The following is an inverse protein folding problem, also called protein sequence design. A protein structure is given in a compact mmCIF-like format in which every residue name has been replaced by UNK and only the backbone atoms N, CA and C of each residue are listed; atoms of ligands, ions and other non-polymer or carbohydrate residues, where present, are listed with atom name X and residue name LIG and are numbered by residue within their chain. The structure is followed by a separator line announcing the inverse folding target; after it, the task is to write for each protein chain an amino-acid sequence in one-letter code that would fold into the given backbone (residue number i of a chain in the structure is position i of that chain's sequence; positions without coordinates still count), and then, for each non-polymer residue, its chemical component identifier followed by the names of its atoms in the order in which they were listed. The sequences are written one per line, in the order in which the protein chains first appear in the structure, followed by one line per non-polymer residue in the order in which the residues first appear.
data_IF_491515134632
#
_entry.id   IF_491515134632
#
_cell.length_a   1.000
_cell.length_b   1.000
_cell.length_c   1.000
_cell.angle_alpha   90.00
_cell.angle_beta   90.00
_cell.angle_gamma   90.00
#
_symmetry.space_group_name_H-M   'P 1'
#
loop_
_entity.id
_entity.type
_entity.pdbx_description
1 polymer ?
#
# COMPACT_ATOMS: atom_id res chain seq x y z
N UNK A 1 -1.09 10.57 19.86
CA UNK A 1 -0.93 9.35 19.37
C UNK A 1 -2.63 8.90 19.53
N UNK A 2 -3.77 8.92 18.98
CA UNK A 2 -5.11 7.89 19.15
C UNK A 2 -4.60 6.89 19.52
N UNK A 3 -4.90 5.91 19.99
CA UNK A 3 -4.62 4.86 20.79
C UNK A 3 -5.80 3.72 20.09
N UNK A 4 -5.81 3.62 18.62
CA UNK A 4 -7.05 3.31 18.54
C UNK A 4 -6.85 1.09 19.08
N UNK A 5 -8.03 1.04 19.58
CA UNK A 5 -7.98 -0.64 20.09
C UNK A 5 -7.57 -0.97 19.12
N UNK A 6 -7.65 -2.48 18.91
CA UNK A 6 -7.15 -3.37 17.93
C UNK A 6 -5.95 -3.51 17.57
N UNK A 7 -4.85 -3.02 17.93
CA UNK A 7 -3.44 -2.82 16.75
C UNK A 7 -3.87 -1.97 15.80
N UNK A 8 -4.16 -0.58 15.34
CA UNK A 8 -4.42 0.20 14.45
C UNK A 8 -3.70 1.60 14.67
N UNK A 9 -3.92 2.46 13.77
CA UNK A 9 -3.51 3.77 13.74
C UNK A 9 -4.53 4.77 13.83
N UNK A 10 -5.66 4.19 13.52
CA UNK A 10 -7.18 4.65 13.20
C UNK A 10 -8.27 3.66 13.86
N UNK A 11 -9.39 3.55 14.49
CA UNK A 11 -10.39 3.00 14.51
C UNK A 11 -11.13 2.86 13.44
N UNK A 12 -11.73 1.54 13.14
CA UNK A 12 -11.98 1.27 11.73
C UNK A 12 -13.63 2.08 11.32
N UNK A 13 -14.49 2.15 12.32
CA UNK A 13 -15.51 3.45 12.14
C UNK A 13 -15.08 4.65 11.09
N UNK A 14 -14.11 5.25 11.99
CA UNK A 14 -13.15 6.40 11.63
C UNK A 14 -12.76 6.28 10.15
N UNK A 15 -11.77 5.65 9.86
CA UNK A 15 -11.54 4.97 8.52
C UNK A 15 -12.65 5.06 7.83
N UNK A 16 -13.87 4.50 7.88
CA UNK A 16 -14.97 4.39 6.86
C UNK A 16 -15.87 5.74 7.06
N UNK A 17 -15.81 6.59 7.86
CA UNK A 17 -15.74 7.82 8.12
C UNK A 17 -14.68 8.92 7.09
N UNK A 18 -13.95 8.85 7.41
CA UNK A 18 -12.74 9.45 6.04
C UNK A 18 -12.75 8.77 4.69
N UNK A 19 -13.57 7.67 4.89
CA UNK A 19 -13.57 7.34 3.08
C UNK A 19 -14.75 7.65 2.95
N UNK A 20 -16.03 8.06 3.48
CA UNK A 20 -17.07 8.41 3.04
C UNK A 20 -17.39 10.08 2.75
N UNK A 21 -16.36 10.52 3.51
CA UNK A 21 -15.74 12.19 3.73
C UNK A 21 -15.55 12.56 2.12
N UNK A 22 -14.41 11.84 1.92
CA UNK A 22 -13.01 11.88 0.72
C UNK A 22 -14.13 11.42 -0.23
N UNK A 23 -15.24 10.78 -0.55
CA UNK A 23 -15.98 10.28 -1.95
C UNK A 23 -17.19 11.22 -2.01
N UNK A 24 -17.51 11.79 -0.70
CA UNK A 24 -18.42 13.21 -0.75
C UNK A 24 -17.44 14.27 -1.49
N UNK A 25 -16.98 14.57 -1.25
CA UNK A 25 -16.18 15.54 -1.76
C UNK A 25 -15.26 15.58 -3.06
N UNK A 26 -15.68 14.23 -3.51
CA UNK A 26 -15.29 14.05 -5.30
C UNK A 26 -16.46 14.04 -5.74
N UNK A 27 -17.76 13.60 -4.99
CA UNK A 27 -18.95 13.66 -5.74
C UNK A 27 -19.32 15.32 -5.75
N UNK A 28 -19.16 16.08 -5.20
CA UNK A 28 -19.35 17.46 -5.20
C UNK A 28 -17.74 18.54 -6.28
N UNK A 29 -17.12 17.38 -7.10
CA UNK A 29 -16.14 18.49 -7.88
C UNK A 29 -16.81 18.23 -9.39
N UNK A 30 -16.41 19.17 -10.27
CA UNK A 30 -16.85 18.74 -11.70
C UNK A 30 -15.13 18.07 -11.80
N UNK A 31 -15.27 17.40 -13.12
CA UNK A 31 -14.28 17.11 -13.69
C UNK A 31 -13.66 16.04 -13.19
N UNK A 32 -14.37 15.36 -11.97
CA UNK A 32 -13.23 14.24 -11.01
C UNK A 32 -14.57 12.89 -11.35
N UNK A 33 -14.40 11.79 -11.70
CA UNK A 33 -15.22 10.95 -11.55
C UNK A 33 -14.19 9.63 -10.32
N UNK A 34 -15.34 9.45 -9.43
CA UNK A 34 -14.46 7.50 -8.74
C UNK A 34 -14.23 6.65 -9.74
N UNK A 35 -13.48 5.90 -9.71
CA UNK A 35 -13.22 4.91 -10.51
C UNK A 35 -12.93 3.72 -9.68
N UNK A 36 -13.14 2.55 -10.22
CA UNK A 36 -12.86 1.02 -9.14
C UNK A 36 -12.56 0.37 -9.75
N UNK A 37 -12.21 0.12 -11.36
CA UNK A 37 -12.34 -0.27 -12.20
C UNK A 37 -11.43 -0.56 -13.75
N UNK A 38 -10.86 -0.94 -14.32
CA UNK A 38 -9.69 -0.74 -15.58
C UNK A 38 -10.80 0.02 -16.84
N UNK A 39 -11.96 -0.23 -16.99
CA UNK A 39 -12.91 0.18 -17.71
C UNK A 39 -13.21 1.83 -16.98
N UNK A 40 -13.66 1.64 -15.94
CA UNK A 40 -13.74 3.09 -15.53
C UNK A 40 -12.58 4.12 -15.47
N UNK A 41 -11.21 4.03 -15.70
CA UNK A 41 -10.11 4.55 -15.83
C UNK A 41 -10.34 5.24 -16.99
N UNK A 42 -9.77 3.60 -18.18
CA UNK A 42 -10.49 4.30 -19.79
C UNK A 42 -11.36 5.40 -19.71
N UNK A 43 -12.38 5.05 -19.28
CA UNK A 43 -13.54 6.39 -19.49
C UNK A 43 -13.72 7.48 -19.40
N UNK A 44 -12.91 7.87 -17.63
CA UNK A 44 -13.06 8.65 -17.25
C UNK A 44 -11.63 9.51 -18.32
N UNK A 45 -10.21 9.10 -18.99
CA UNK A 45 -9.89 9.08 -19.76
C UNK A 45 -10.30 9.91 -20.91
N UNK A 46 -11.35 8.85 -21.79
CA UNK A 46 -11.98 9.51 -22.60
C UNK A 46 -12.65 10.33 -22.62
N UNK A 47 -13.22 10.90 -21.41
CA UNK A 47 -14.12 12.04 -21.18
C UNK A 47 -13.42 13.07 -20.96
N UNK A 48 -11.90 13.06 -21.22
CA UNK A 48 -10.77 13.48 -20.14
C UNK A 48 -11.42 14.61 -18.99
N UNK A 49 -11.66 13.54 -18.31
CA UNK A 49 -11.99 13.83 -16.82
C UNK A 49 -10.57 13.11 -15.73
N UNK A 50 -10.73 13.58 -14.76
CA UNK A 50 -9.85 12.85 -13.55
C UNK A 50 -10.24 12.01 -12.72
N UNK A 51 -9.54 10.75 -12.79
CA UNK A 51 -10.29 9.34 -12.43
C UNK A 51 -9.38 9.69 -10.87
N UNK A 52 -10.61 9.07 -9.74
CA UNK A 52 -10.11 9.12 -8.75
C UNK A 52 -10.15 7.43 -8.18
N UNK A 53 -9.25 6.91 -7.37
CA UNK A 53 -9.41 5.68 -6.94
C UNK A 53 -8.99 5.65 -5.57
N UNK A 54 -9.90 5.84 -4.86
CA UNK A 54 -9.82 5.72 -3.17
C UNK A 54 -8.40 4.46 -2.54
N UNK A 55 -7.72 4.62 -2.22
CA UNK A 55 -6.55 3.58 -1.86
C UNK A 55 -6.85 3.81 0.19
N UNK A 56 -6.81 2.98 0.99
CA UNK A 56 -6.20 2.91 2.23
C UNK A 56 -4.59 2.52 2.30
N UNK A 57 -4.12 3.57 2.84
CA UNK A 57 -2.43 2.85 3.12
C UNK A 57 -2.36 1.92 4.05
N UNK A 58 -3.51 1.63 5.09
CA UNK A 58 -3.23 0.45 6.17
C UNK A 58 -4.75 -0.03 6.56
N UNK A 59 -4.68 -1.13 6.14
CA UNK A 59 -6.02 -2.12 6.50
C UNK A 59 -6.13 -2.12 8.39
N UNK A 60 -7.22 -1.07 8.20
CA UNK A 60 -7.66 -0.91 9.91
C UNK A 60 -8.51 -1.60 10.32
N UNK A 61 -8.26 -3.30 10.01
CA UNK A 61 -9.28 -4.22 10.39
C UNK A 61 -9.36 -4.98 11.74
N UNK A 62 -8.53 -4.60 12.50
CA UNK A 62 -8.52 -5.24 13.85
C UNK A 62 -8.13 -6.92 13.61
N UNK A 63 -9.01 -7.99 13.91
CA UNK A 63 -9.11 -9.37 13.97
C UNK A 63 -10.04 -9.77 13.10
N UNK A 64 -10.59 -8.71 12.36
CA UNK A 64 -11.90 -8.95 11.71
C UNK A 64 -12.00 -9.03 10.36
N UNK A 65 -12.13 -10.25 9.28
CA UNK A 65 -12.08 -10.77 8.10
C UNK A 65 -12.55 -9.86 7.55
N UNK A 66 -14.15 -9.91 7.61
CA UNK A 66 -15.42 -9.38 6.71
C UNK A 66 -14.99 -8.15 7.03
N UNK A 67 -14.40 -7.23 7.54
CA UNK A 67 -14.15 -5.66 7.44
C UNK A 67 -13.21 -5.34 5.68
N UNK A 68 -12.30 -6.38 5.41
CA UNK A 68 -12.14 -6.40 4.19
C UNK A 68 -13.55 -6.05 3.22
N UNK A 69 -13.97 -7.08 2.98
CA UNK A 69 -15.47 -6.86 2.30
C UNK A 69 -15.80 -5.40 2.36
N UNK A 70 -15.89 -4.65 3.41
CA UNK A 70 -17.09 -3.41 3.95
C UNK A 70 -16.08 -2.19 3.32
N UNK A 71 -15.06 -2.45 3.26
CA UNK A 71 -14.18 -1.35 2.70
C UNK A 71 -13.81 -1.59 1.18
N UNK A 72 -14.01 -2.94 0.36
CA UNK A 72 -13.89 -3.17 -0.78
C UNK A 72 -15.42 -2.91 -1.54
N UNK A 73 -16.49 -2.94 -0.23
CA UNK A 73 -18.02 -2.19 -0.89
C UNK A 73 -18.02 -0.53 -0.84
N UNK A 74 -16.73 -0.13 -0.04
CA UNK A 74 -16.78 1.16 0.28
C UNK A 74 -15.85 1.40 -1.31
N UNK A 75 -16.18 0.91 -1.83
CA UNK A 75 -14.82 1.03 -2.97
C UNK A 75 -13.45 1.00 -3.31
N UNK A 76 -12.64 0.61 -2.56
CA UNK A 76 -11.57 0.42 -1.76
C UNK A 76 -11.24 -0.99 -3.41
N UNK A 77 -9.98 -0.20 -4.03
CA UNK A 77 -9.45 -1.27 -4.59
C UNK A 77 -7.66 -1.83 -4.33
N UNK A 78 -7.20 -0.80 -3.52
CA UNK A 78 -5.97 -0.88 -3.26
C UNK A 78 -5.87 -0.53 -1.56
N UNK A 79 -5.34 -1.74 -1.01
CA UNK A 79 -4.57 -1.41 0.70
C UNK A 79 -3.72 -2.06 1.54
N UNK A 80 -3.29 -1.17 1.91
CA UNK A 80 -1.96 -1.43 2.68
C UNK A 80 -1.45 -2.41 3.76
N UNK A 81 -0.96 -3.44 3.93
CA UNK A 81 -1.10 -4.52 4.65
C UNK A 81 -1.17 -4.26 6.13
N UNK A 82 0.14 -3.63 6.65
CA UNK A 82 0.70 -2.51 7.62
C UNK A 82 1.16 -1.22 7.17
N UNK A 83 1.49 -0.76 8.38
CA UNK A 83 2.33 0.75 8.19
C UNK A 83 3.26 1.01 8.80
N UNK A 84 3.63 2.10 9.55
CA UNK A 84 4.99 1.78 10.28
C UNK A 84 5.17 0.67 11.84
N UNK A 85 4.29 0.18 12.16
CA UNK A 85 4.05 -0.60 13.20
C UNK A 85 3.34 -2.25 13.10
N UNK A 86 3.41 -3.22 13.97
CA UNK A 86 2.61 -4.57 13.65
C UNK A 86 1.12 -4.10 13.91
N UNK A 87 0.31 -4.99 13.32
CA UNK A 87 -1.18 -5.15 13.49
C UNK A 87 -1.25 -6.76 13.41
N UNK A 88 -2.48 -7.25 13.33
CA UNK A 88 -2.83 -8.67 13.73
C UNK A 88 -2.47 -8.71 11.99
N UNK A 89 -1.83 -8.14 11.04
CA UNK A 89 -2.26 -8.66 9.84
C UNK A 89 -0.42 -9.10 9.32
N UNK A 90 0.14 -8.18 10.06
CA UNK A 90 2.12 -8.66 9.64
C UNK A 90 2.69 -7.30 10.64
N UNK A 91 4.23 -7.32 10.58
CA UNK A 91 4.67 -6.15 11.17
C UNK A 91 5.26 -5.29 9.68
N UNK A 92 5.07 -4.14 10.41
CA UNK A 92 5.44 -2.89 9.58
C UNK A 92 7.18 -2.58 9.29
N UNK A 93 7.40 -1.76 8.70
CA UNK A 93 8.61 -1.73 8.57
C UNK A 93 9.62 -1.21 9.50
N UNK A 94 8.84 -0.32 10.72
CA UNK A 94 9.58 0.22 11.82
C UNK A 94 9.50 -0.66 13.35
N UNK A 95 9.06 -2.21 13.34
CA UNK A 95 8.84 -2.77 13.97
C UNK A 95 10.56 -3.57 14.46
N UNK A 96 10.81 -3.07 15.80
CA UNK A 96 12.01 -3.73 16.09
C UNK A 96 12.23 -5.74 15.60
N UNK A 97 11.14 -6.00 15.28
CA UNK A 97 11.20 -7.35 15.16
C UNK A 97 10.26 -7.91 14.12
N UNK A 98 10.59 -8.28 12.99
CA UNK A 98 10.88 -8.84 12.00
C UNK A 98 10.06 -10.61 12.17
N UNK A 99 8.69 -10.23 12.32
CA UNK A 99 7.76 -11.39 12.10
C UNK A 99 7.57 -11.88 10.72
N UNK A 100 6.95 -11.56 9.89
CA UNK A 100 6.23 -11.20 8.87
C UNK A 100 4.69 -11.75 8.59
N UNK A 101 4.21 -12.17 8.04
CA UNK A 101 3.04 -12.53 8.19
C UNK A 101 2.03 -13.25 9.31
N UNK A 102 1.25 -13.01 9.91
CA UNK A 102 0.63 -14.06 10.81
C UNK A 102 -0.32 -14.92 9.86
N UNK A 103 -0.85 -15.77 10.76
CA UNK A 103 -1.72 -16.94 10.19
C UNK A 103 -3.09 -16.53 9.86
N UNK A 104 -3.30 -15.00 10.41
CA UNK A 104 -4.63 -13.62 10.10
C UNK A 104 -4.32 -13.15 8.86
N UNK A 105 -2.48 -12.75 8.76
CA UNK A 105 -2.49 -11.85 7.66
C UNK A 105 -2.37 -12.77 6.36
N UNK A 106 -2.58 -14.09 6.11
CA UNK A 106 -2.50 -15.35 5.23
C UNK A 106 -3.85 -15.25 4.59
N UNK A 107 -4.79 -14.95 5.50
CA UNK A 107 -6.13 -14.97 5.48
C UNK A 107 -7.19 -13.69 4.77
N UNK A 108 -6.26 -12.73 5.35
CA UNK A 108 -6.34 -11.49 4.67
C UNK A 108 -6.04 -11.22 3.61
N UNK A 109 -4.94 -11.75 3.11
CA UNK A 109 -4.37 -11.93 1.66
C UNK A 109 -4.84 -12.49 0.78
N UNK A 110 -5.36 -13.63 1.03
CA UNK A 110 -6.27 -14.43 0.41
C UNK A 110 -7.81 -13.89 -0.16
N UNK A 111 -8.56 -12.76 1.07
CA UNK A 111 -9.61 -12.51 0.94
C UNK A 111 -9.35 -11.25 -0.03
N UNK A 112 -8.43 -10.01 -0.13
CA UNK A 112 -7.95 -9.31 -1.00
C UNK A 112 -7.88 -9.92 -2.41
N UNK A 113 -7.35 -10.87 -2.51
CA UNK A 113 -7.22 -11.49 -3.81
C UNK A 113 -8.41 -12.26 -4.34
N UNK A 114 -9.36 -12.85 -3.95
CA UNK A 114 -10.75 -13.42 -3.52
C UNK A 114 -11.72 -11.90 -4.34
N UNK A 115 -11.29 -11.24 -3.67
CA UNK A 115 -12.27 -9.80 -3.78
C UNK A 115 -11.51 -8.86 -5.44
N UNK A 116 -10.67 -9.14 -5.56
CA UNK A 116 -9.90 -8.64 -6.52
C UNK A 116 -9.33 -7.35 -5.99
N UNK A 117 -9.28 -6.79 -4.69
CA UNK A 117 -8.15 -6.14 -4.04
C UNK A 117 -6.61 -6.30 -3.96
N UNK A 118 -5.58 -5.42 -4.68
CA UNK A 118 -4.53 -4.96 -4.78
C UNK A 118 -3.91 -4.83 -3.49
N UNK A 119 -2.96 -6.06 -2.79
CA UNK A 119 -2.62 -6.31 -2.36
C UNK A 119 -1.18 -4.93 -2.12
N UNK A 120 -0.94 -3.44 -1.08
CA UNK A 120 0.16 -2.97 -1.07
C UNK A 120 1.33 -3.17 0.01
N UNK A 121 2.07 -3.31 -0.32
CA UNK A 121 3.62 -3.53 0.86
C UNK A 121 4.83 -2.27 1.28
N UNK A 122 3.91 -1.10 0.70
CA UNK A 122 4.97 -0.25 0.88
C UNK A 122 5.50 -0.12 2.22
N UNK A 123 4.72 -0.38 3.18
CA UNK A 123 5.32 0.45 4.39
C UNK A 123 5.49 -1.19 5.34
N UNK A 124 5.32 -2.16 4.58
CA UNK A 124 5.80 -3.48 5.35
C UNK A 124 7.25 -3.98 5.46
N UNK A 125 6.62 -4.71 6.71
CA UNK A 125 8.28 -5.44 6.57
C UNK A 125 9.21 -5.59 6.08
N UNK A 126 10.42 -6.49 5.68
CA UNK A 126 10.83 -7.45 4.75
C UNK A 126 10.14 -8.69 4.80
N UNK A 127 10.46 -9.51 6.27
CA UNK A 127 9.81 -10.55 5.65
C UNK A 127 8.11 -10.41 5.81
N UNK A 128 7.35 -9.29 5.91
CA UNK A 128 5.75 -9.24 5.48
C UNK A 128 5.63 -8.70 4.19
N UNK A 129 6.49 -8.56 3.44
CA UNK A 129 6.19 -8.51 1.61
C UNK A 129 6.87 -9.61 1.15
N UNK A 130 7.98 -10.25 1.63
CA UNK A 130 8.33 -11.68 1.13
C UNK A 130 7.04 -12.48 1.28
N UNK A 131 6.75 -12.64 2.27
CA UNK A 131 5.39 -13.91 2.61
C UNK A 131 4.20 -13.39 1.98
N UNK A 132 4.07 -11.94 1.99
CA UNK A 132 2.95 -11.52 1.09
C UNK A 132 2.66 -12.17 -0.64
N UNK A 133 4.22 -11.89 -0.77
CA UNK A 133 4.86 -12.45 -2.26
C UNK A 133 4.12 -13.34 -2.33
N UNK A 134 4.86 -14.39 -1.87
CA UNK A 134 4.45 -15.77 -1.38
C UNK A 134 2.98 -16.17 -1.54
N UNK A 135 2.63 -15.54 -0.46
CA UNK A 135 0.91 -16.09 -0.19
C UNK A 135 -0.20 -15.44 -1.07
N UNK A 136 -0.01 -14.45 -1.62
CA UNK A 136 -0.37 -13.56 -2.88
C UNK A 136 -1.04 -14.68 -4.11
N UNK A 137 -2.18 -14.92 -4.32
CA UNK A 137 -2.27 -15.44 -5.89
C UNK A 137 -2.35 -14.71 -7.08
N UNK A 138 -2.25 -13.10 -6.87
CA UNK A 138 -2.68 -12.21 -7.76
C UNK A 138 -1.18 -11.49 -7.43
N UNK A 139 -0.53 -10.67 -8.68
CA UNK A 139 0.62 -9.61 -8.15
C UNK A 139 0.36 -8.62 -7.20
N UNK A 140 1.10 -8.11 -6.81
CA UNK A 140 1.20 -7.01 -5.09
C UNK A 140 1.78 -6.21 -5.74
N UNK A 141 1.42 -5.17 -5.02
CA UNK A 141 2.16 -3.67 -5.44
C UNK A 141 3.14 -2.99 -4.28
N UNK A 142 4.44 -2.39 -4.91
CA UNK A 142 4.98 -1.55 -3.84
C UNK A 142 4.49 0.03 -4.39
N UNK A 143 3.20 0.63 -4.24
CA UNK A 143 2.42 1.98 -4.65
C UNK A 143 3.45 2.63 -4.79
N UNK A 144 4.46 3.12 -3.14
CA UNK A 144 5.14 4.22 -3.45
C UNK A 144 6.82 3.85 -2.90
N UNK A 145 7.89 3.36 -3.35
CA UNK A 145 8.94 3.06 -2.94
C UNK A 145 9.99 3.58 -3.75
N UNK A 146 11.26 2.94 -3.14
CA UNK A 146 12.33 3.22 -4.04
C UNK A 146 13.37 2.18 -3.74
N UNK A 147 14.41 1.86 -4.83
CA UNK A 147 15.51 1.07 -4.19
C UNK A 147 16.73 1.68 -3.40
N UNK A 148 16.47 0.49 -2.17
CA UNK A 148 17.36 0.55 -0.89
C UNK A 148 19.03 0.68 -1.73
N UNK A 149 19.60 -0.29 -2.33
CA UNK A 149 21.05 -0.13 -2.88
C UNK A 149 21.27 1.47 -3.15
N UNK A 150 20.22 2.17 -4.13
CA UNK A 150 20.68 3.46 -4.59
C UNK A 150 20.48 4.83 -3.44
N UNK A 151 19.45 4.04 -2.53
CA UNK A 151 19.23 5.04 -1.58
C UNK A 151 20.18 5.28 -0.72
N UNK A 152 21.50 4.22 -0.50
CA UNK A 152 21.97 4.02 0.27
C UNK A 152 23.24 4.66 0.12
N UNK A 153 23.50 4.37 -1.57
CA UNK A 153 24.49 5.26 -2.08
C UNK A 153 24.58 6.77 -2.25
N UNK A 154 23.45 6.93 -2.38
CA UNK A 154 22.81 8.79 -2.37
C UNK A 154 22.68 9.12 -0.92
N UNK A 155 23.17 8.43 0.02
CA UNK A 155 23.33 9.02 1.23
C UNK A 155 22.17 8.95 2.16
N UNK A 156 20.85 8.38 1.70
CA UNK A 156 19.49 8.25 2.30
C UNK A 156 19.42 8.08 3.88
N UNK A 157 21.29 7.19 4.68
CA UNK A 157 20.78 7.13 6.13
C UNK A 157 19.89 6.17 6.41
N UNK A 158 19.21 6.60 7.57
CA UNK A 158 18.16 5.71 8.71
C UNK A 158 17.18 5.37 7.63
N UNK A 159 16.62 6.64 6.79
CA UNK A 159 15.25 6.60 5.48
C UNK A 159 15.57 5.74 4.68
N UNK A 160 16.73 6.14 4.30
CA UNK A 160 17.00 4.31 3.39
C UNK A 160 16.93 2.93 4.10
N UNK A 161 17.71 2.94 5.16
CA UNK A 161 17.51 1.55 6.00
C UNK A 161 16.10 0.94 6.34
N UNK A 162 15.53 1.63 6.94
CA UNK A 162 13.50 2.15 7.25
C UNK A 162 12.83 1.79 6.29
N UNK A 163 12.76 2.46 5.17
CA UNK A 163 11.62 2.63 3.69
C UNK A 163 11.68 2.44 2.06
N UNK A 164 13.06 1.86 2.46
CA UNK A 164 13.11 1.58 0.91
C UNK A 164 13.52 0.48 0.68
N UNK A 165 13.19 -0.49 -0.43
CA UNK A 165 12.87 -1.77 -0.37
C UNK A 165 14.42 -2.36 -1.27
N UNK A 166 14.50 -3.44 -0.25
CA UNK A 166 16.17 -4.70 -1.22
C UNK A 166 15.48 -4.87 -2.29
N UNK A 167 16.69 -5.21 -3.28
CA UNK A 167 16.87 -5.36 -4.52
C UNK A 167 16.22 -6.62 -4.83
N UNK A 168 15.81 -7.76 -3.77
CA UNK A 168 15.40 -8.87 -3.55
C UNK A 168 13.68 -8.56 -3.40
N UNK A 169 13.70 -7.67 -2.95
CA UNK A 169 11.92 -7.56 -2.73
C UNK A 169 11.48 -6.89 -3.86
N UNK A 170 12.32 -6.25 -4.75
CA UNK A 170 11.89 -5.69 -5.95
C UNK A 170 11.83 -6.59 -7.06
N UNK A 171 12.99 -7.50 -7.13
CA UNK A 171 12.98 -8.51 -8.19
C UNK A 171 11.67 -9.72 -8.05
N UNK A 172 11.93 -9.63 -6.67
CA UNK A 172 9.77 -10.81 -6.50
C UNK A 172 9.05 -10.18 -6.85
N UNK A 173 8.28 -8.78 -6.65
CA UNK A 173 7.36 -8.26 -7.08
C UNK A 173 7.50 -8.26 -8.08
N UNK A 174 8.33 -8.06 -9.11
CA UNK A 174 8.63 -8.33 -10.72
C UNK A 174 8.33 -9.54 -11.00
N UNK A 175 9.05 -10.27 -10.49
CA UNK A 175 8.91 -11.87 -11.14
C UNK A 175 7.20 -12.24 -10.70
N UNK A 176 6.29 -11.94 -9.74
CA UNK A 176 4.70 -12.27 -9.64
C UNK A 176 4.33 -11.40 -10.55
N UNK A 177 4.75 -10.43 -10.93
CA UNK A 177 3.96 -9.91 -12.18
C UNK A 177 3.34 -8.42 -11.48
N UNK A 178 4.27 -7.99 -10.26
CA UNK A 178 3.55 -6.88 -9.64
C UNK A 178 4.17 -5.47 -9.97
N UNK A 179 4.04 -4.58 -9.74
CA UNK A 179 3.98 -3.04 -10.08
C UNK A 179 4.66 -2.30 -8.50
N UNK A 180 5.75 -1.73 -9.09
CA UNK A 180 6.54 -0.73 -8.36
C UNK A 180 6.18 0.69 -8.72
N UNK A 181 5.76 1.37 -7.92
CA UNK A 181 4.99 2.87 -7.70
C UNK A 181 7.12 3.35 -6.94
N UNK A 182 7.60 4.26 -8.14
CA UNK A 182 8.57 5.16 -7.58
C UNK A 182 8.54 6.15 -6.85
N UNK A 183 8.48 6.53 -5.58
CA UNK A 183 8.41 7.70 -5.30
C UNK A 183 9.25 8.67 -5.04
N UNK A 184 8.96 9.83 -5.18
CA UNK A 184 9.25 11.42 -5.07
C UNK A 184 9.75 12.57 -4.06
N UNK A 185 9.12 11.62 -2.94
CA UNK A 185 8.95 12.49 -1.74
C UNK A 185 10.66 12.97 -1.13
N UNK A 186 10.31 14.34 -1.12
CA UNK A 186 11.81 15.13 -1.40
C UNK A 186 12.76 14.31 0.06
N UNK A 187 12.11 13.83 1.05
CA UNK A 187 13.38 13.25 2.25
C UNK A 187 13.73 11.79 1.55
N UNK A 188 13.05 11.35 0.34
CA UNK A 188 13.81 10.40 -0.66
C UNK A 188 14.94 10.82 -1.76
N UNK A 189 14.28 12.29 -2.31
CA UNK A 189 14.90 12.93 -3.77
C UNK A 189 16.11 14.20 -2.84
N UNK A 190 15.85 14.49 -1.65
CA UNK A 190 17.11 15.68 -1.54
C UNK A 190 18.63 14.84 -1.15
N UNK A 191 18.82 13.62 -0.90
CA UNK A 191 20.05 13.14 -0.68
C UNK A 191 20.76 13.42 -2.18
N UNK A 192 19.84 13.28 -3.47
CA UNK A 192 19.95 12.52 -4.90
C UNK A 192 20.37 14.09 -5.64
N UNK A 193 21.31 13.96 -6.17
CA UNK A 193 22.26 15.18 -6.89
C UNK A 193 21.39 14.72 -8.03
N UNK A 194 20.35 15.24 -8.86
CA UNK A 194 19.83 15.59 -9.94
C UNK A 194 19.73 14.62 -11.31
N UNK A 195 20.07 13.32 -10.92
CA UNK A 195 20.17 12.92 -11.78
C UNK A 195 19.44 11.19 -11.33
N UNK A 196 18.39 11.31 -12.03
CA UNK A 196 17.63 9.68 -11.78
C UNK A 196 18.19 8.86 -12.55
N UNK A 197 19.46 8.11 -12.22
CA UNK A 197 19.81 6.48 -13.21
C UNK A 197 18.82 5.01 -12.97
N UNK A 198 18.30 5.03 -14.04
CA UNK A 198 17.18 4.03 -14.21
C UNK A 198 18.56 3.34 -15.23
N UNK A 199 18.80 2.07 -14.37
CA UNK A 199 19.56 1.03 -14.81
C UNK A 199 18.12 -0.18 -15.49
N UNK A 200 17.88 -0.15 -16.40
CA UNK A 200 17.12 -1.20 -17.73
C UNK A 200 18.24 -2.67 -16.94
#
# INVERSE_FOLDING_TARGET
MLHAEEMSFIQFDDLCNEIALMLSDIESQTGVVRVTNAEDIEAAKQQNQVGFLPTVEHLAIGNQLSRVDLLYQQGIRLAGLTYRRKNYIGDGHQERNDGGLSTFGIEVVNRMNDLGMVVDLSHASYRTAMDAIEFSQAPVAFSHDGSYTLGLRQGGGEYAEGRLRRDEELVACARKGGIVGVTVQPSVVRSWGLILVLMV
#
